data_IF_211235891592
#
_entry.id   IF_211235891592
#
_cell.length_a   1.000
_cell.length_b   1.000
_cell.length_c   1.000
_cell.angle_alpha   90.00
_cell.angle_beta   90.00
_cell.angle_gamma   90.00
#
_symmetry.space_group_name_H-M   'P 1'
#
loop_
_entity.id
_entity.type
_entity.pdbx_description
1 polymer ?
#
# COMPACT_ATOMS: atom_id res chain seq x y z
N UNK A 1 -18.76 1.84 28.30
CA UNK A 1 -19.17 1.56 27.20
C UNK A 1 -18.15 1.95 26.14
N UNK A 2 -18.54 0.29 24.95
CA UNK A 2 -17.15 0.27 24.26
C UNK A 2 -17.75 1.69 23.11
N UNK A 3 -16.61 2.47 22.55
CA UNK A 3 -17.28 2.92 21.30
C UNK A 3 -16.98 2.01 20.10
N UNK A 4 -17.65 2.02 19.28
CA UNK A 4 -17.12 1.33 17.74
C UNK A 4 -16.15 1.67 17.27
N UNK A 5 -14.70 1.38 16.85
CA UNK A 5 -13.61 1.85 16.25
C UNK A 5 -14.23 1.74 14.55
N UNK A 6 -14.02 2.57 13.94
CA UNK A 6 -14.11 2.84 12.61
C UNK A 6 -13.29 1.50 11.71
N UNK A 7 -13.55 1.02 10.65
CA UNK A 7 -12.64 -0.42 10.44
C UNK A 7 -11.92 0.45 9.84
N UNK A 8 -11.77 1.33 9.18
CA UNK A 8 -10.62 2.01 8.13
C UNK A 8 -9.69 2.12 9.18
N UNK A 9 -9.95 2.33 10.29
CA UNK A 9 -8.74 2.99 11.32
C UNK A 9 -8.14 1.25 11.59
N UNK A 10 -8.77 0.85 11.51
CA UNK A 10 -7.99 -0.98 11.94
C UNK A 10 -7.37 -1.26 10.75
N UNK A 11 -7.61 -0.94 9.29
CA UNK A 11 -6.86 -1.60 8.60
C UNK A 11 -5.84 -0.36 8.36
N UNK A 12 -5.89 0.58 8.82
CA UNK A 12 -4.41 1.25 8.31
C UNK A 12 -3.28 0.77 9.81
N UNK A 13 -4.09 0.49 10.42
CA UNK A 13 -3.23 0.00 11.69
C UNK A 13 -2.59 -1.25 11.87
N UNK A 14 -3.64 -2.37 10.89
CA UNK A 14 -2.71 -3.44 10.27
C UNK A 14 -1.54 -3.44 9.44
N UNK A 15 -1.57 -2.33 8.25
CA UNK A 15 -0.47 -2.12 7.24
C UNK A 15 0.44 -1.29 7.78
N UNK A 16 0.14 -0.31 8.99
CA UNK A 16 1.01 0.10 10.08
C UNK A 16 2.34 -1.11 11.42
N UNK A 17 1.59 -2.13 11.16
CA UNK A 17 2.34 -3.20 12.06
C UNK A 17 2.91 -4.10 11.07
N UNK A 18 2.50 -4.66 9.87
CA UNK A 18 2.95 -5.18 8.55
C UNK A 18 4.56 -3.95 8.78
N UNK A 19 4.44 -2.69 8.53
CA UNK A 19 5.29 -1.75 7.88
C UNK A 19 6.30 -1.93 8.91
N UNK A 20 6.40 -1.79 10.77
CA UNK A 20 7.07 -2.24 11.54
C UNK A 20 7.90 -3.23 11.46
N UNK A 21 7.27 -4.46 11.31
CA UNK A 21 7.82 -5.75 10.59
C UNK A 21 8.82 -5.52 9.86
N UNK A 22 8.84 -5.02 8.49
CA UNK A 22 9.48 -5.03 7.73
C UNK A 22 10.51 -3.89 8.12
N UNK A 23 10.52 -3.09 8.61
CA UNK A 23 11.39 -2.29 8.96
C UNK A 23 12.42 -2.90 10.31
N UNK A 24 12.07 -3.68 10.98
CA UNK A 24 13.01 -4.64 11.97
C UNK A 24 13.68 -5.57 10.67
N UNK A 25 13.24 -6.44 9.76
CA UNK A 25 13.29 -7.57 9.02
C UNK A 25 14.37 -6.88 8.30
N UNK A 26 14.62 -5.33 7.74
CA UNK A 26 15.59 -4.86 7.32
C UNK A 26 16.74 -4.99 7.64
N UNK A 27 16.66 -4.18 9.07
CA UNK A 27 17.78 -4.05 10.15
C UNK A 27 18.38 -5.76 10.27
N UNK A 28 17.53 -6.66 10.70
CA UNK A 28 18.16 -7.96 10.90
C UNK A 28 19.15 -8.90 9.84
N UNK A 29 17.66 -8.37 8.36
CA UNK A 29 18.73 -8.75 7.07
C UNK A 29 20.43 -8.58 7.06
N UNK A 30 20.14 -6.48 6.92
CA UNK A 30 21.84 -6.54 7.04
C UNK A 30 22.66 -6.58 8.01
N UNK A 31 22.00 -7.70 9.33
CA UNK A 31 23.27 -8.02 10.16
C UNK A 31 23.15 -9.73 9.84
N UNK A 32 22.99 -10.16 8.97
CA UNK A 32 23.17 -11.33 8.57
C UNK A 32 22.00 -12.54 9.01
N UNK A 33 20.95 -11.55 9.56
CA UNK A 33 20.13 -12.49 10.19
C UNK A 33 18.44 -12.70 8.97
N UNK A 34 18.81 -13.37 8.66
CA UNK A 34 17.20 -14.55 7.98
C UNK A 34 15.66 -14.76 8.29
N UNK A 35 14.54 -13.87 8.47
CA UNK A 35 13.36 -14.26 9.16
C UNK A 35 12.06 -13.90 8.01
N UNK A 36 12.44 -14.17 6.68
CA UNK A 36 11.65 -14.07 5.66
C UNK A 36 10.62 -15.10 6.05
N UNK A 37 10.62 -16.33 6.33
CA UNK A 37 9.53 -16.87 6.60
C UNK A 37 8.83 -16.47 8.18
N UNK A 38 8.78 -15.45 8.74
CA UNK A 38 8.00 -14.80 9.44
C UNK A 38 7.30 -13.99 9.35
N UNK A 39 7.62 -13.32 8.35
CA UNK A 39 7.04 -11.86 7.47
C UNK A 39 5.22 -12.24 7.42
N UNK A 40 4.82 -11.19 8.15
CA UNK A 40 3.26 -10.88 7.82
C UNK A 40 2.59 -10.11 7.19
N UNK A 41 1.83 -10.69 5.47
CA UNK A 41 1.33 -9.89 4.63
C UNK A 41 0.07 -9.62 5.18
N UNK A 42 0.17 -8.29 5.34
CA UNK A 42 -1.51 -7.68 6.09
C UNK A 42 -2.24 -6.89 4.40
N UNK A 43 -1.28 -6.54 3.69
CA UNK A 43 -2.14 -5.95 2.30
C UNK A 43 -2.92 -6.97 1.69
N UNK A 44 -2.67 -8.00 1.34
CA UNK A 44 -3.86 -9.41 0.82
C UNK A 44 -5.00 -8.76 1.82
N UNK A 45 -4.72 -8.92 3.42
CA UNK A 45 -6.11 -9.35 4.18
C UNK A 45 -6.69 -8.10 4.01
N UNK A 46 -6.05 -6.33 4.13
CA UNK A 46 -7.12 -5.88 3.85
C UNK A 46 -7.93 -5.34 2.48
N UNK A 47 -6.78 -5.97 1.50
CA UNK A 47 -7.94 -6.12 0.22
C UNK A 47 -9.00 -6.69 0.16
N UNK A 48 -9.07 -8.32 1.22
CA UNK A 48 -10.06 -8.97 1.03
C UNK A 48 -10.92 -8.43 1.95
N UNK A 49 -10.84 -7.80 2.85
CA UNK A 49 -11.97 -7.09 3.87
C UNK A 49 -12.29 -6.26 3.29
N UNK A 50 -11.96 -5.35 2.25
CA UNK A 50 -12.72 -4.02 1.53
C UNK A 50 -13.43 -4.46 0.59
N UNK A 51 -12.73 -5.70 0.12
CA UNK A 51 -13.90 -6.81 -0.97
C UNK A 51 -13.46 -6.83 -2.51
N UNK A 52 -12.24 -6.36 -2.43
CA UNK A 52 -11.66 -6.60 -3.82
C UNK A 52 -11.38 -8.70 -3.82
N UNK A 53 -11.39 -8.26 -5.57
CA UNK A 53 -11.28 -10.13 -5.53
C UNK A 53 -10.24 -10.40 -6.22
N UNK A 54 -9.78 -11.90 -5.58
CA UNK A 54 -9.05 -12.24 -5.23
C UNK A 54 -8.31 -12.98 -7.03
N UNK A 55 -9.07 -13.14 -7.92
CA UNK A 55 -9.06 -14.25 -9.02
C UNK A 55 -9.00 -12.84 -10.19
N UNK A 56 -8.60 -12.93 -11.55
CA UNK A 56 -8.50 -12.20 -12.36
C UNK A 56 -10.16 -12.58 -13.18
N UNK A 57 -11.14 -13.42 -12.28
CA UNK A 57 -11.85 -13.87 -13.14
C UNK A 57 -13.20 -12.87 -13.48
N UNK A 58 -13.42 -11.26 -13.07
CA UNK A 58 -14.23 -10.64 -14.10
C UNK A 58 -13.41 -9.99 -15.63
N UNK A 59 -13.81 -10.87 -16.04
CA UNK A 59 -14.05 -10.02 -17.67
C UNK A 59 -14.57 -9.07 -17.75
N UNK A 60 -14.56 -7.83 -17.84
CA UNK A 60 -15.30 -6.57 -17.93
C UNK A 60 -16.17 -6.53 -19.02
N UNK A 61 -17.79 -6.26 -18.91
CA UNK A 61 -18.26 -6.80 -19.97
C UNK A 61 -17.92 -5.26 -21.10
N UNK A 62 -17.25 -5.64 -22.08
CA UNK A 62 -16.06 -3.92 -22.63
C UNK A 62 -17.39 -3.58 -23.64
N UNK A 63 -18.46 -4.00 -23.76
CA UNK A 63 -19.71 -3.77 -24.69
C UNK A 63 -20.29 -2.45 -23.97
N UNK A 64 -20.35 -2.13 -22.51
CA UNK A 64 -20.91 -0.97 -21.81
C UNK A 64 -20.20 -0.07 -22.24
N UNK A 65 -18.43 0.12 -22.05
CA UNK A 65 -17.82 1.07 -21.88
C UNK A 65 -17.39 1.64 -23.77
N UNK A 66 -18.80 2.58 -23.99
CA UNK A 66 -18.69 3.41 -25.07
C UNK A 66 -17.35 4.93 -24.58
N UNK A 67 -16.35 4.43 -24.96
CA UNK A 67 -15.27 5.74 -25.49
C UNK A 67 -13.84 4.65 -24.84
N UNK A 68 -13.01 3.73 -25.42
CA UNK A 68 -11.42 3.68 -25.57
C UNK A 68 -11.54 5.04 -25.53
N UNK A 69 -10.35 6.07 -24.41
CA UNK A 69 -9.89 7.24 -24.88
C UNK A 69 -8.58 7.02 -25.21
N UNK A 70 -7.91 7.54 -26.64
CA UNK A 70 -6.87 6.84 -26.99
C UNK A 70 -5.84 8.21 -26.65
N UNK A 71 -4.83 7.99 -26.01
CA UNK A 71 -4.10 8.78 -26.09
C UNK A 71 -3.27 9.57 -27.20
N UNK A 72 -3.91 10.83 -27.17
CA UNK A 72 -3.36 11.65 -28.31
C UNK A 72 -2.13 12.19 -28.66
N UNK A 73 -0.96 11.66 -27.94
CA UNK A 73 0.21 11.94 -27.76
C UNK A 73 1.50 10.24 -28.60
N UNK A 74 0.47 8.98 -27.73
CA UNK A 74 1.22 7.65 -28.47
C UNK A 74 0.34 7.19 -29.05
N UNK A 75 -0.83 7.31 -29.50
CA UNK A 75 -1.72 6.65 -30.11
C UNK A 75 -1.56 5.06 -29.38
N UNK A 76 -1.44 4.84 -28.25
CA UNK A 76 -1.88 3.08 -27.49
C UNK A 76 -3.21 4.00 -26.97
N UNK A 77 -4.25 2.60 -26.67
CA UNK A 77 -5.18 2.26 -25.48
C UNK A 77 -4.71 3.48 -24.45
N UNK A 78 -5.88 4.14 -23.76
CA UNK A 78 -5.37 4.64 -22.13
C UNK A 78 -5.35 3.38 -21.49
N UNK A 79 -4.44 2.66 -21.03
CA UNK A 79 -3.93 2.22 -20.34
C UNK A 79 -5.14 1.54 -19.37
N UNK A 80 -5.89 0.51 -19.75
CA UNK A 80 -6.73 -0.16 -19.29
C UNK A 80 -6.45 0.35 -17.55
N UNK A 81 -7.24 0.70 -16.58
CA UNK A 81 -6.65 0.88 -15.19
C UNK A 81 -7.14 -0.17 -14.87
N UNK A 82 -6.89 -1.54 -14.67
CA UNK A 82 -7.84 -2.62 -14.19
C UNK A 82 -7.31 -2.64 -12.72
N UNK A 83 -8.17 -2.97 -11.79
CA UNK A 83 -8.51 -3.28 -10.61
C UNK A 83 -7.61 -4.51 -10.32
N UNK A 84 -6.51 -5.03 -11.07
CA UNK A 84 -5.65 -6.02 -11.07
C UNK A 84 -5.31 -6.01 -9.46
N UNK A 85 -4.67 -6.68 -8.80
CA UNK A 85 -4.20 -6.86 -8.08
C UNK A 85 -3.03 -6.73 -7.26
N UNK A 86 -1.85 -7.28 -8.16
CA UNK A 86 -1.05 -6.10 -8.82
C UNK A 86 -0.63 -4.80 -8.90
N UNK A 87 -1.68 -3.95 -9.62
CA UNK A 87 -1.64 -2.48 -9.66
C UNK A 87 -1.70 -2.20 -8.31
N UNK A 88 -2.70 -3.28 -8.02
CA UNK A 88 -3.10 -2.44 -6.32
C UNK A 88 -1.53 -2.05 -4.94
N UNK A 89 -0.88 -3.26 -5.67
CA UNK A 89 0.53 -3.56 -5.39
C UNK A 89 1.71 -3.06 -5.40
N UNK A 90 1.36 -2.06 -6.85
CA UNK A 90 2.23 -1.79 -7.29
C UNK A 90 2.07 -0.09 -6.67
N UNK A 91 0.79 0.35 -6.22
CA UNK A 91 0.37 1.46 -5.21
C UNK A 91 0.56 1.45 -4.11
N UNK A 92 1.08 0.41 -3.40
CA UNK A 92 0.97 -0.18 -1.94
C UNK A 92 2.64 0.17 -1.82
N UNK A 93 3.50 -0.55 -2.88
CA UNK A 93 4.73 -0.46 -2.73
C UNK A 93 5.65 1.40 -2.92
N UNK A 94 4.60 2.04 -3.53
CA UNK A 94 4.75 3.53 -4.28
C UNK A 94 5.15 3.87 -2.80
N UNK A 95 3.70 3.55 -1.59
CA UNK A 95 3.15 4.30 -0.66
C UNK A 95 4.96 4.02 0.02
N UNK A 96 4.68 2.86 0.11
CA UNK A 96 6.18 2.61 1.18
C UNK A 96 7.15 2.86 0.78
N UNK A 97 7.29 2.94 -0.34
CA UNK A 97 9.00 3.72 -0.64
C UNK A 97 8.95 5.60 -0.68
N UNK A 98 7.63 6.04 -0.73
CA UNK A 98 7.32 7.31 -0.18
C UNK A 98 7.38 7.65 1.18
N UNK A 99 8.21 6.37 1.65
CA UNK A 99 7.52 6.67 3.74
C UNK A 99 9.19 6.65 3.78
N UNK A 100 9.92 7.97 3.55
CA UNK A 100 11.70 8.20 3.93
C UNK A 100 11.85 8.37 5.21
N UNK A 101 12.99 7.39 5.29
CA UNK A 101 13.49 7.05 6.76
C UNK A 101 13.97 8.49 7.13
N UNK A 102 13.88 9.28 8.21
CA UNK A 102 15.06 10.36 8.55
C UNK A 102 16.36 10.24 9.05
N UNK A 103 17.00 10.37 8.39
CA UNK A 103 18.45 10.77 8.95
C UNK A 103 19.19 11.89 10.11
N UNK A 104 19.11 11.38 11.44
CA UNK A 104 19.92 11.84 12.42
C UNK A 104 21.27 11.90 12.56
N UNK A 105 22.15 13.04 12.76
CA UNK A 105 23.47 12.70 13.03
C UNK A 105 23.53 13.03 13.86
N UNK A 106 24.09 12.40 15.29
CA UNK A 106 24.48 12.35 16.60
C UNK A 106 25.91 12.57 16.52
N UNK A 107 26.50 13.45 17.07
CA UNK A 107 28.05 13.98 17.34
C UNK A 107 28.07 13.51 18.60
N UNK A 108 29.11 12.73 18.64
CA UNK A 108 29.78 12.35 19.59
C UNK A 108 31.36 12.33 20.22
N UNK A 109 31.94 12.60 21.41
CA UNK A 109 33.06 13.07 21.32
C UNK A 109 34.20 12.02 20.87
N UNK A 110 33.86 10.04 19.83
CA UNK A 110 34.18 9.17 19.47
C UNK A 110 34.18 9.49 17.88
N UNK A 111 33.37 10.73 17.57
CA UNK A 111 33.05 10.96 16.10
C UNK A 111 31.44 10.71 15.64
N UNK A 112 31.42 11.17 14.56
CA UNK A 112 29.65 11.11 13.77
C UNK A 112 28.73 9.83 14.18
N UNK A 113 27.60 9.83 14.45
CA UNK A 113 27.03 8.27 14.37
C UNK A 113 25.40 9.08 13.37
N UNK A 114 26.07 8.23 12.44
CA UNK A 114 24.55 8.87 11.61
C UNK A 114 23.50 7.37 11.89
N UNK A 115 22.15 8.03 12.57
CA UNK A 115 21.04 7.04 12.88
C UNK A 115 19.99 7.25 11.73
N UNK A 116 18.97 6.39 11.41
CA UNK A 116 18.03 6.08 10.68
C UNK A 116 16.62 5.76 11.69
N UNK A 117 16.09 6.51 11.01
CA UNK A 117 14.40 6.51 12.18
C UNK A 117 13.25 6.61 11.15
N UNK A 118 12.56 5.59 11.25
CA UNK A 118 11.71 5.57 10.97
C UNK A 118 10.62 6.66 11.44
N UNK A 119 9.84 7.78 10.15
CA UNK A 119 8.90 8.46 10.82
C UNK A 119 7.23 7.61 10.75
N UNK A 120 7.01 6.69 11.84
CA UNK A 120 5.64 6.56 11.83
C UNK A 120 4.33 7.46 12.00
N UNK A 121 4.73 8.44 12.21
CA UNK A 121 3.16 9.35 11.67
C UNK A 121 3.19 10.00 10.39
N UNK A 122 4.20 10.26 9.73
CA UNK A 122 4.41 9.88 8.56
C UNK A 122 3.58 8.84 7.57
N UNK A 123 4.72 7.49 8.34
CA UNK A 123 3.67 6.45 7.62
C UNK A 123 2.17 5.83 8.23
N UNK A 124 1.79 6.34 9.25
CA UNK A 124 0.25 6.31 9.40
C UNK A 124 -0.32 7.78 8.79
N UNK A 125 -0.16 8.26 8.31
CA UNK A 125 -1.03 9.27 7.27
C UNK A 125 -0.59 8.86 6.26
N UNK A 126 -0.22 8.21 5.81
CA UNK A 126 0.30 7.53 4.54
C UNK A 126 -0.57 6.23 4.11
N UNK A 127 -0.81 5.75 5.12
CA UNK A 127 -1.70 4.39 4.96
C UNK A 127 -2.77 4.82 5.32
N UNK A 128 -3.33 6.09 5.86
CA UNK A 128 -4.74 6.43 6.04
C UNK A 128 -5.13 6.71 4.68
N UNK A 129 -3.97 7.60 3.74
CA UNK A 129 -4.31 8.21 2.78
C UNK A 129 -4.74 6.85 1.49
N UNK A 130 -3.90 6.43 1.55
CA UNK A 130 -4.00 5.13 0.74
C UNK A 130 -5.06 3.71 1.26
N UNK A 131 -5.47 3.81 2.26
CA UNK A 131 -6.73 2.94 2.77
C UNK A 131 -8.20 4.14 2.46
N UNK A 132 -8.18 5.42 2.42
CA UNK A 132 -9.00 6.35 1.70
C UNK A 132 -9.86 6.06 0.68
N UNK A 133 -7.84 6.24 -0.62
CA UNK A 133 -8.16 6.38 -1.82
C UNK A 133 -8.63 4.05 -2.18
N UNK A 134 -8.52 3.10 -1.58
CA UNK A 134 -8.82 1.96 -1.43
C UNK A 134 -10.39 1.56 -2.09
N UNK A 135 -11.06 2.27 -0.75
CA UNK A 135 -12.74 2.23 -0.74
C UNK A 135 -13.21 3.16 -1.62
N UNK A 136 -12.39 4.68 -2.14
CA UNK A 136 -13.34 5.34 -3.56
C UNK A 136 -12.85 4.35 -4.92
N UNK A 137 -11.58 3.76 -4.89
CA UNK A 137 -11.04 2.68 -5.88
C UNK A 137 -12.63 1.54 -5.89
N UNK A 138 -12.69 1.12 -4.84
CA UNK A 138 -13.83 -0.10 -4.98
C UNK A 138 -15.29 0.00 -4.96
N UNK A 139 -15.86 1.60 -4.91
CA UNK A 139 -16.95 1.67 -4.96
C UNK A 139 -16.70 2.54 -6.39
N UNK A 140 -16.00 2.82 -6.84
CA UNK A 140 -15.85 3.03 -8.55
C UNK A 140 -15.51 1.37 -9.61
N UNK A 141 -15.35 0.49 -9.24
CA UNK A 141 -15.03 -0.82 -9.93
C UNK A 141 -16.28 -1.32 -9.45
N UNK A 142 -17.10 -1.19 -8.54
CA UNK A 142 -18.27 -1.82 -8.06
C UNK A 142 -19.43 -1.15 -8.86
N UNK A 143 -19.30 0.15 -9.27
CA UNK A 143 -20.05 1.00 -10.09
C UNK A 143 -19.95 0.52 -11.64
N UNK A 144 -18.48 0.42 -11.94
CA UNK A 144 -18.45 -0.41 -13.62
C UNK A 144 -19.25 -1.60 -13.59
N UNK A 145 -19.27 -2.42 -12.93
CA UNK A 145 -19.99 -3.71 -13.21
C UNK A 145 -21.27 -3.90 -13.32
N UNK A 146 -21.72 -2.83 -12.81
CA UNK A 146 -23.81 -2.76 -12.94
C UNK A 146 -24.21 -1.72 -14.45
#
# INVERSE_FOLDING_TARGET
MYKPVKIEVCLVNLLLEEYKQNCIYEDLKEKGIDIENLLIDNFEIVLDIIGFPREKTFKYDISKLDAIEIDIQTGEPMKEVYFERNHLYYAFEDVLGSIKKVQHIEVLDSGLKLKEYVDLQLAHQKFTDFVEWLFIAFEDFKNSIK
#
